data_IF_025657372458
#
_entry.id   IF_025657372458
#
_cell.length_a   1.000
_cell.length_b   1.000
_cell.length_c   1.000
_cell.angle_alpha   90.00
_cell.angle_beta   90.00
_cell.angle_gamma   90.00
#
_symmetry.space_group_name_H-M   'P 1'
#
loop_
_entity.id
_entity.type
_entity.pdbx_description
1 polymer ?
#
# COMPACT_ATOMS: atom_id res chain seq x y z
N UNK A 1 -21.15 18.48 -34.38
CA UNK A 1 -20.26 17.42 -34.81
C UNK A 1 -19.44 17.43 -33.62
N UNK A 2 -19.16 18.75 -32.78
CA UNK A 2 -18.63 18.89 -31.78
C UNK A 2 -19.40 17.78 -30.79
N UNK A 3 -20.48 17.91 -30.43
CA UNK A 3 -21.13 16.58 -29.73
C UNK A 3 -20.19 15.13 -29.98
N UNK A 4 -19.81 14.61 -31.10
CA UNK A 4 -19.06 13.15 -30.62
C UNK A 4 -18.16 13.51 -30.36
N UNK A 5 -17.04 14.18 -30.38
CA UNK A 5 -15.96 14.50 -29.73
C UNK A 5 -15.93 14.47 -28.16
N UNK A 6 -17.26 14.78 -27.60
CA UNK A 6 -17.07 14.87 -26.67
C UNK A 6 -17.49 13.05 -25.56
N UNK A 7 -18.68 12.44 -26.83
CA UNK A 7 -18.96 11.11 -26.06
C UNK A 7 -17.35 10.27 -26.36
N UNK A 8 -16.34 10.79 -26.95
CA UNK A 8 -15.64 9.91 -27.12
C UNK A 8 -14.44 9.67 -26.49
N UNK A 9 -14.14 11.20 -25.68
CA UNK A 9 -13.64 11.31 -24.36
C UNK A 9 -14.00 10.99 -23.15
N UNK A 10 -15.33 10.60 -23.64
CA UNK A 10 -16.07 10.24 -21.96
C UNK A 10 -15.97 9.17 -21.71
N UNK A 11 -15.34 8.03 -23.09
CA UNK A 11 -15.72 6.74 -23.07
C UNK A 11 -14.14 6.62 -22.83
N UNK A 12 -13.24 7.30 -22.99
CA UNK A 12 -12.13 6.81 -22.74
C UNK A 12 -11.80 6.88 -21.17
N UNK A 13 -12.21 7.79 -20.55
CA UNK A 13 -12.12 8.25 -19.08
C UNK A 13 -12.48 6.64 -18.61
N UNK A 14 -13.80 6.48 -18.75
CA UNK A 14 -14.48 5.79 -18.00
C UNK A 14 -13.23 3.70 -17.96
N UNK A 15 -12.95 4.11 -19.36
CA UNK A 15 -11.60 2.87 -19.43
C UNK A 15 -11.07 2.69 -18.58
N UNK A 16 -10.43 3.71 -18.72
CA UNK A 16 -8.92 3.85 -17.61
C UNK A 16 -9.44 3.79 -15.99
N UNK A 17 -10.58 4.35 -15.88
CA UNK A 17 -10.86 4.00 -14.18
C UNK A 17 -10.83 2.61 -13.78
N UNK A 18 -11.23 1.80 -15.23
CA UNK A 18 -11.95 0.55 -14.78
C UNK A 18 -10.44 -0.71 -14.61
N UNK A 19 -9.11 -0.34 -14.70
CA UNK A 19 -8.21 -1.38 -15.19
C UNK A 19 -7.51 -0.83 -13.77
N UNK A 20 -7.82 -0.19 -12.56
CA UNK A 20 -7.13 0.08 -11.64
C UNK A 20 -7.29 -0.89 -10.42
N UNK A 21 -6.41 -1.47 -9.36
CA UNK A 21 -6.63 -2.41 -8.92
C UNK A 21 -5.73 -1.66 -7.52
N UNK A 22 -7.32 -2.07 -6.07
CA UNK A 22 -7.08 -1.09 -5.33
C UNK A 22 -6.80 -2.08 -3.92
N UNK A 23 -5.95 -2.26 -3.05
CA UNK A 23 -5.67 -3.04 -1.88
C UNK A 23 -5.52 -1.93 -0.57
N UNK A 24 -5.67 -2.37 0.71
CA UNK A 24 -5.09 -1.90 1.62
C UNK A 24 -4.11 -2.79 2.45
N UNK A 25 -3.19 -1.85 2.99
CA UNK A 25 -2.27 -2.82 4.31
C UNK A 25 -2.42 -1.82 5.53
N UNK A 26 -2.37 -3.36 6.46
CA UNK A 26 -2.42 -2.60 7.91
C UNK A 26 -1.12 -2.84 8.83
N UNK A 27 -0.84 -2.30 9.58
CA UNK A 27 0.46 -2.15 9.94
C UNK A 27 -0.02 -1.72 11.91
N UNK A 28 0.09 -2.72 12.42
CA UNK A 28 -0.18 -2.44 13.83
C UNK A 28 0.96 -1.28 14.15
N UNK A 29 1.71 -0.92 13.80
CA UNK A 29 2.91 -0.41 14.23
C UNK A 29 2.32 1.24 13.52
N UNK A 30 2.20 1.91 14.20
CA UNK A 30 1.38 3.40 13.67
C UNK A 30 2.21 4.78 13.78
N UNK A 31 3.45 4.08 14.25
CA UNK A 31 4.77 5.21 14.45
C UNK A 31 5.45 4.89 12.77
N UNK A 32 5.17 3.72 12.64
CA UNK A 32 6.12 3.34 10.85
C UNK A 32 5.22 4.11 9.75
N UNK A 33 6.13 4.78 9.46
CA UNK A 33 5.49 5.02 7.48
C UNK A 33 5.48 4.00 6.47
N UNK A 34 4.26 4.20 6.05
CA UNK A 34 4.38 2.95 4.99
C UNK A 34 4.40 3.33 3.84
N UNK A 35 5.56 3.04 2.79
CA UNK A 35 5.71 3.43 1.51
C UNK A 35 5.01 1.98 0.70
N UNK A 36 4.66 2.54 -0.73
CA UNK A 36 4.37 1.05 -1.24
C UNK A 36 5.13 1.72 -3.31
N UNK A 37 5.60 1.14 -3.32
CA UNK A 37 6.53 1.14 -4.45
C UNK A 37 7.15 2.79 -4.82
N UNK A 38 7.81 2.91 -3.65
CA UNK A 38 8.36 4.21 -3.46
C UNK A 38 7.57 5.70 -3.16
N UNK A 39 6.35 5.01 -3.14
CA UNK A 39 5.19 5.97 -2.43
C UNK A 39 4.67 6.16 -1.18
N UNK A 40 4.72 7.41 0.02
CA UNK A 40 4.38 7.05 0.84
C UNK A 40 2.93 7.22 0.73
N UNK A 41 2.17 6.53 1.51
CA UNK A 41 0.58 6.11 1.24
C UNK A 41 0.05 6.68 3.13
N UNK A 42 0.51 6.55 4.21
CA UNK A 42 0.23 6.83 5.27
C UNK A 42 0.88 5.52 6.43
N UNK A 43 -0.04 5.93 7.43
CA UNK A 43 0.28 5.24 8.45
C UNK A 43 -0.92 3.75 9.05
N UNK A 44 -0.63 2.93 9.35
CA UNK A 44 -1.70 2.39 10.30
C UNK A 44 -2.03 1.53 8.97
N UNK A 45 -3.44 1.95 8.80
CA UNK A 45 -4.27 1.37 7.77
C UNK A 45 -4.61 2.47 6.71
N UNK A 46 -4.20 1.61 5.80
CA UNK A 46 -3.55 2.73 4.17
C UNK A 46 -4.46 1.92 2.95
N UNK A 47 -4.50 2.59 1.93
CA UNK A 47 -5.23 1.95 0.55
C UNK A 47 -4.04 2.44 -0.19
N UNK A 48 -3.84 1.77 -1.03
CA UNK A 48 -2.93 1.90 -2.41
C UNK A 48 -3.85 1.46 -3.38
N UNK A 49 -3.87 2.46 -4.44
CA UNK A 49 -4.38 2.16 -5.80
C UNK A 49 -3.34 2.05 -6.99
N UNK A 50 -3.31 0.67 -7.34
CA UNK A 50 -1.99 0.33 -8.11
C UNK A 50 -2.47 1.02 -9.67
N UNK A 51 -1.59 1.87 -10.49
CA UNK A 51 -1.51 1.68 -11.68
C UNK A 51 -2.11 0.30 -12.40
N UNK A 52 -2.33 0.44 -13.49
CA UNK A 52 -2.54 -0.72 -14.78
C UNK A 52 -1.39 -1.38 -14.87
N UNK A 53 -1.49 -2.85 -15.08
CA UNK A 53 -0.18 -3.67 -15.45
C UNK A 53 0.70 -3.61 -14.34
N UNK A 54 0.95 -2.66 -13.06
CA UNK A 54 1.18 -2.99 -11.67
C UNK A 54 0.09 -4.39 -11.15
N UNK A 55 1.53 -5.33 -10.56
CA UNK A 55 1.23 -6.59 -10.24
C UNK A 55 1.55 -6.53 -8.58
N UNK A 56 2.83 -6.33 -8.71
CA UNK A 56 3.27 -6.09 -7.00
C UNK A 56 3.34 -4.99 -6.65
N UNK A 57 3.38 -4.86 -5.09
CA UNK A 57 3.37 -3.87 -4.45
C UNK A 57 4.55 -4.54 -3.27
N UNK A 58 5.41 -3.34 -3.55
CA UNK A 58 6.60 -3.47 -3.31
C UNK A 58 6.51 -2.53 -2.12
N UNK A 59 6.26 -3.29 -0.46
CA UNK A 59 5.97 -1.90 0.48
C UNK A 59 7.66 -2.35 1.57
N UNK A 60 7.48 -1.02 1.87
CA UNK A 60 8.55 -0.82 2.87
C UNK A 60 7.91 0.10 4.06
N UNK A 61 8.29 -0.31 5.35
CA UNK A 61 7.62 0.59 6.53
C UNK A 61 8.71 1.15 7.56
N UNK A 62 8.70 2.58 7.63
CA UNK A 62 10.63 3.42 7.77
C UNK A 62 10.05 3.96 8.74
N UNK A 63 10.64 4.48 10.11
CA UNK A 63 10.66 4.98 10.54
C UNK A 63 11.90 6.59 10.58
N UNK A 64 12.06 7.50 10.58
CA UNK A 64 12.54 8.14 10.84
C UNK A 64 13.47 8.04 9.26
N UNK A 65 13.54 7.61 7.81
CA UNK A 65 13.90 8.15 6.86
C UNK A 65 14.63 6.70 7.03
N UNK A 66 14.17 5.23 7.67
CA UNK A 66 15.38 3.96 7.73
C UNK A 66 14.19 2.97 7.54
N UNK A 67 14.40 2.45 6.91
CA UNK A 67 13.73 1.34 6.60
C UNK A 67 13.88 0.08 7.85
N UNK A 68 12.60 -0.47 8.39
CA UNK A 68 12.73 -1.06 9.47
C UNK A 68 12.37 -2.26 8.58
N UNK A 69 11.63 -2.37 7.39
CA UNK A 69 10.49 -4.06 7.23
C UNK A 69 10.37 -3.57 5.90
N UNK A 70 10.26 -4.67 5.13
CA UNK A 70 9.94 -4.80 3.55
C UNK A 70 9.76 -6.15 3.33
N UNK A 71 8.22 -5.79 2.62
CA UNK A 71 7.97 -6.75 2.15
C UNK A 71 7.31 -6.63 0.42
N UNK A 72 7.41 -7.54 -0.58
CA UNK A 72 6.76 -7.57 -1.82
C UNK A 72 5.19 -8.42 -1.73
N UNK A 73 4.45 -8.06 -2.19
CA UNK A 73 2.77 -8.52 -2.19
C UNK A 73 2.54 -8.61 -3.10
N UNK A 74 2.13 -10.08 -3.61
CA UNK A 74 1.28 -9.97 -5.07
C UNK A 74 0.08 -9.54 -5.30
N UNK A 75 -0.22 -8.55 -5.82
CA UNK A 75 -1.67 -7.82 -6.21
C UNK A 75 -2.63 -8.30 -7.09
N UNK A 76 -1.89 -8.99 -8.20
CA UNK A 76 -2.62 -9.37 -8.93
C UNK A 76 -3.92 -9.72 -8.75
N UNK A 77 -4.46 -9.46 -9.17
CA UNK A 77 -6.55 -9.77 -8.91
C UNK A 77 -6.41 -10.22 -7.40
N UNK A 78 -6.40 -8.61 -6.82
CA UNK A 78 -6.49 -8.87 -5.52
C UNK A 78 -7.40 -7.42 -5.29
N UNK A 79 -8.44 -7.22 -6.60
CA UNK A 79 -9.05 -5.91 -5.59
C UNK A 79 -9.58 -5.79 -4.65
N UNK A 80 -9.34 -5.01 -3.50
CA UNK A 80 -10.18 -4.73 -2.20
C UNK A 80 -9.62 -5.56 -1.82
N UNK A 81 -8.59 -6.32 -1.55
CA UNK A 81 -7.76 -7.57 -0.25
C UNK A 81 -7.46 -6.37 0.91
N UNK A 82 -7.33 -7.21 1.46
CA UNK A 82 -6.22 -6.77 2.70
C UNK A 82 -5.33 -7.48 3.02
N UNK A 83 -4.18 -6.81 2.94
CA UNK A 83 -2.68 -7.37 3.71
C UNK A 83 -2.28 -6.99 5.05
N UNK A 84 -2.07 -7.88 5.76
CA UNK A 84 -1.78 -7.79 7.19
C UNK A 84 0.40 -7.62 7.25
N UNK A 85 0.16 -6.14 7.59
CA UNK A 85 1.89 -6.18 7.55
C UNK A 85 2.22 -6.68 9.10
N UNK A 86 3.56 -7.66 9.03
CA UNK A 86 3.89 -8.13 10.03
C UNK A 86 5.75 -7.68 10.59
N UNK A 87 5.75 -6.91 11.49
CA UNK A 87 7.25 -6.56 12.26
C UNK A 87 7.70 -6.73 13.27
N UNK A 88 8.69 -8.44 12.72
CA UNK A 88 8.38 -9.10 13.84
C UNK A 88 9.58 -8.11 14.84
N UNK A 89 10.74 -8.06 14.19
CA UNK A 89 11.68 -6.94 15.34
C UNK A 89 11.39 -6.21 16.21
N UNK A 90 10.40 -5.26 15.48
CA UNK A 90 10.14 -3.91 15.80
C UNK A 90 9.30 -4.30 17.16
N UNK A 91 8.26 -5.57 17.16
CA UNK A 91 7.18 -5.94 18.38
C UNK A 91 8.76 -6.17 19.29
N UNK A 92 9.19 -6.85 19.22
CA UNK A 92 10.36 -7.58 20.23
C UNK A 92 11.04 -6.20 21.23
N UNK A 93 11.51 -5.31 20.13
CA UNK A 93 11.54 -4.01 21.07
C UNK A 93 10.59 -3.77 21.98
N UNK A 94 9.25 -3.71 21.75
CA UNK A 94 8.44 -2.83 22.21
C UNK A 94 8.00 -3.82 23.65
N UNK A 95 7.58 -5.35 23.40
CA UNK A 95 7.81 -6.15 24.75
C UNK A 95 8.98 -5.76 25.81
N UNK A 96 10.20 -5.41 25.14
CA UNK A 96 11.37 -5.32 26.15
C UNK A 96 11.35 -4.38 27.23
N UNK A 97 11.15 -4.17 26.89
CA UNK A 97 10.91 -3.34 27.81
C UNK A 97 11.02 -4.38 28.91
N UNK A 98 10.44 -5.05 28.84
CA UNK A 98 10.74 -5.19 29.16
C UNK A 98 11.35 -6.01 29.77
N UNK A 99 12.15 -6.27 29.11
CA UNK A 99 12.47 -6.63 29.44
C UNK A 99 12.81 -6.88 30.34
N UNK A 100 13.02 -6.73 30.00
CA UNK A 100 13.16 -7.30 30.10
C UNK A 100 13.53 -7.78 30.88
N UNK A 101 13.49 -7.95 30.73
CA UNK A 101 13.47 -8.54 31.10
C UNK A 101 13.81 -9.10 31.08
N UNK A 102 14.00 -9.22 31.47
CA UNK A 102 14.55 -10.04 31.83
C UNK A 102 14.37 -10.07 32.01
#
# INVERSE_FOLDING_TARGET
MTTTLFALLASMVLTACASATSVSFLCENEDLQIFVNNEFVGTGLVRYTAPKGVTIAEVECKKNGVTIYSKNYNIKGQNNALFDIKVPEYNSYSSDKQIHSK
#
